data_IF_786344617551
#
_entry.id   IF_786344617551
#
_cell.length_a   1.000
_cell.length_b   1.000
_cell.length_c   1.000
_cell.angle_alpha   90.00
_cell.angle_beta   90.00
_cell.angle_gamma   90.00
#
_symmetry.space_group_name_H-M   'P 1'
#
loop_
_entity.id
_entity.type
_entity.pdbx_description
1 polymer ?
#
# COMPACT_ATOMS: atom_id res chain seq x y z
N UNK A 1 25.54 -57.90 7.41
CA UNK A 1 24.25 -57.29 6.96
C UNK A 1 24.86 -56.00 7.55
N UNK A 2 25.11 -54.69 6.58
CA UNK A 2 25.40 -53.13 6.91
C UNK A 2 24.66 -52.41 6.33
N UNK A 3 24.23 -51.58 7.13
CA UNK A 3 24.31 -50.17 7.14
C UNK A 3 24.28 -49.90 5.78
N UNK A 4 23.07 -48.90 5.29
CA UNK A 4 23.33 -47.87 4.44
C UNK A 4 21.70 -47.39 4.93
N UNK A 5 21.74 -46.13 5.76
CA UNK A 5 20.92 -44.83 6.34
C UNK A 5 21.15 -44.00 4.96
N UNK A 6 20.15 -43.25 4.58
CA UNK A 6 20.09 -42.25 3.60
C UNK A 6 19.32 -41.24 4.34
N UNK A 7 20.10 -40.54 5.26
CA UNK A 7 19.95 -39.28 5.48
C UNK A 7 20.14 -38.11 4.56
N UNK A 8 18.94 -37.88 3.66
CA UNK A 8 19.18 -36.59 2.84
C UNK A 8 18.56 -35.42 3.61
N UNK A 9 19.36 -34.85 4.88
CA UNK A 9 19.29 -33.36 5.42
C UNK A 9 20.03 -31.99 4.47
N UNK A 10 19.04 -31.51 4.01
CA UNK A 10 19.49 -30.30 3.72
C UNK A 10 18.50 -29.73 2.29
N UNK A 11 17.59 -29.15 2.42
CA UNK A 11 17.08 -28.22 2.07
C UNK A 11 15.86 -27.14 2.70
N UNK A 12 15.95 -26.57 3.77
CA UNK A 12 14.86 -26.15 4.41
C UNK A 12 15.93 -24.67 4.93
N UNK A 13 16.19 -23.70 4.03
CA UNK A 13 16.62 -22.04 3.88
C UNK A 13 16.48 -21.30 3.90
N UNK A 14 15.92 -21.37 2.53
CA UNK A 14 14.34 -20.46 1.92
C UNK A 14 13.63 -20.66 2.07
N UNK A 15 12.88 -20.61 3.25
CA UNK A 15 11.03 -20.49 2.68
C UNK A 15 10.57 -19.63 2.02
N UNK A 16 10.00 -19.83 1.15
CA UNK A 16 9.48 -18.78 0.27
C UNK A 16 8.66 -17.33 0.23
N UNK A 17 10.06 -16.43 0.67
CA UNK A 17 10.10 -15.41 1.21
C UNK A 17 9.24 -14.18 0.51
N UNK A 18 8.96 -14.66 -0.86
CA UNK A 18 8.17 -13.95 -1.76
C UNK A 18 6.39 -14.26 -1.86
N UNK A 19 6.25 -15.51 -1.09
CA UNK A 19 4.99 -15.83 -1.05
C UNK A 19 4.04 -15.68 -0.26
N UNK A 20 4.53 -14.60 0.95
CA UNK A 20 3.41 -13.74 1.57
C UNK A 20 2.95 -12.70 0.89
N UNK A 21 4.16 -12.01 0.37
CA UNK A 21 3.87 -10.52 -0.66
C UNK A 21 2.78 -10.77 -1.91
N UNK A 22 3.29 -12.32 -2.33
CA UNK A 22 2.39 -12.99 -3.67
C UNK A 22 0.86 -12.83 -3.12
N UNK A 23 0.89 -13.48 -1.82
CA UNK A 23 -0.77 -13.68 -1.50
C UNK A 23 -1.40 -12.05 -1.11
N UNK A 24 -0.46 -11.60 -1.02
CA UNK A 24 -1.09 -9.85 -1.00
C UNK A 24 -1.84 -9.46 -1.77
N UNK A 25 -0.92 -9.67 -2.82
CA UNK A 25 -0.66 -8.72 -4.25
C UNK A 25 -1.70 -9.50 -5.18
N UNK A 26 -1.87 -10.86 -4.87
CA UNK A 26 -2.50 -11.56 -6.07
C UNK A 26 -3.59 -12.34 -5.49
N UNK A 27 -3.47 -12.65 -4.38
CA UNK A 27 -4.90 -13.44 -3.55
C UNK A 27 -5.62 -12.99 -2.78
N UNK A 28 -7.23 -13.45 -2.60
CA UNK A 28 -7.97 -12.83 -1.40
C UNK A 28 -7.27 -12.89 -0.16
N UNK A 29 -7.45 -12.10 0.18
CA UNK A 29 -7.22 -12.05 1.44
C UNK A 29 -8.26 -11.48 2.64
N UNK A 30 -7.81 -12.18 4.06
CA UNK A 30 -8.74 -11.99 4.71
C UNK A 30 -8.28 -10.60 5.52
N UNK A 31 -8.85 -9.27 5.65
CA UNK A 31 -9.06 -8.01 6.13
C UNK A 31 -10.01 -8.17 7.64
N UNK A 32 -9.39 -7.99 8.61
CA UNK A 32 -9.90 -7.61 9.95
C UNK A 32 -10.29 -5.96 9.80
N UNK A 33 -11.20 -5.47 9.79
CA UNK A 33 -11.42 -4.11 10.01
C UNK A 33 -12.47 -3.80 11.37
N UNK A 34 -11.49 -3.34 12.47
CA UNK A 34 -12.56 -2.74 13.32
C UNK A 34 -13.49 -1.46 13.42
N UNK A 35 -14.56 -2.06 12.94
CA UNK A 35 -16.15 -1.01 12.61
C UNK A 35 -16.34 -1.12 14.30
N UNK A 36 -16.72 0.86 14.03
CA UNK A 36 -17.94 0.98 15.50
C UNK A 36 -19.22 0.76 15.19
N UNK A 37 -19.99 -0.31 15.87
CA UNK A 37 -21.44 -0.30 14.98
C UNK A 37 -22.32 0.85 15.96
N UNK A 38 -22.71 1.62 15.23
CA UNK A 38 -23.45 2.97 15.31
C UNK A 38 -24.80 2.66 16.68
N UNK A 39 -25.28 1.67 16.34
CA UNK A 39 -26.37 0.86 17.50
C UNK A 39 -25.73 0.82 18.97
N UNK A 40 -24.82 0.03 18.85
CA UNK A 40 -24.20 -0.27 20.18
C UNK A 40 -23.09 0.28 20.62
N UNK A 41 -22.79 1.22 19.83
CA UNK A 41 -21.56 1.94 20.06
C UNK A 41 -19.92 0.66 20.67
N UNK A 42 -19.96 -0.36 20.17
CA UNK A 42 -18.71 -1.38 20.62
C UNK A 42 -18.28 -1.31 19.45
N UNK A 43 -17.16 -1.66 19.33
CA UNK A 43 -15.92 -1.96 17.90
C UNK A 43 -15.99 -3.54 18.05
N UNK A 44 -16.61 -3.71 17.00
CA UNK A 44 -16.82 -4.88 16.39
C UNK A 44 -15.53 -5.36 15.23
N UNK A 45 -15.17 -6.72 15.51
CA UNK A 45 -14.07 -6.82 14.26
C UNK A 45 -14.75 -7.74 13.05
N UNK A 46 -14.94 -6.83 11.71
CA UNK A 46 -15.26 -7.26 10.81
C UNK A 46 -14.62 -8.14 10.05
N UNK A 47 -15.25 -9.64 9.91
CA UNK A 47 -13.98 -10.12 8.91
C UNK A 47 -14.45 -10.02 7.43
N UNK A 48 -13.59 -9.47 6.68
CA UNK A 48 -14.00 -9.50 5.14
C UNK A 48 -13.00 -10.23 4.17
N UNK A 49 -13.50 -10.00 3.10
CA UNK A 49 -12.60 -11.07 2.41
C UNK A 49 -12.36 -10.53 1.35
N UNK A 50 -11.23 -9.09 1.18
CA UNK A 50 -11.07 -8.40 0.06
C UNK A 50 -9.89 -9.19 -1.17
N UNK A 51 -10.05 -8.52 -1.97
CA UNK A 51 -9.41 -8.98 -3.41
C UNK A 51 -8.02 -8.53 -3.61
N UNK A 52 -7.27 -9.26 -4.00
CA UNK A 52 -5.58 -8.98 -4.64
C UNK A 52 -5.65 -7.49 -4.94
N UNK A 53 -4.28 -6.78 -3.93
CA UNK A 53 -4.52 -5.62 -4.10
C UNK A 53 -4.13 -4.85 -5.85
N UNK A 54 -3.51 -6.22 -6.59
CA UNK A 54 -3.38 -5.92 -8.06
C UNK A 54 -4.78 -5.82 -8.67
N UNK A 55 -5.77 -6.69 -8.35
CA UNK A 55 -6.80 -6.93 -8.46
C UNK A 55 -8.49 -5.55 -8.08
N UNK A 56 -7.76 -4.87 -7.17
CA UNK A 56 -8.19 -3.55 -6.52
C UNK A 56 -7.84 -2.63 -7.53
N UNK A 57 -6.67 -2.36 -7.79
CA UNK A 57 -5.88 -1.73 -8.65
C UNK A 57 -6.61 -1.46 -9.45
N UNK A 58 -6.75 -2.20 -10.08
CA UNK A 58 -7.65 -2.49 -11.67
C UNK A 58 -8.87 -2.08 -11.99
N UNK A 59 -9.44 -2.41 -10.57
CA UNK A 59 -10.77 -2.19 -10.52
C UNK A 59 -11.06 -0.35 -10.23
N UNK A 60 -10.09 0.29 -9.92
CA UNK A 60 -10.22 1.48 -9.53
C UNK A 60 -9.56 2.56 -11.13
N UNK A 61 -8.81 1.76 -11.60
CA UNK A 61 -8.61 2.44 -12.86
C UNK A 61 -10.09 2.44 -13.29
N UNK A 62 -10.46 0.76 -13.75
CA UNK A 62 -12.12 1.02 -14.57
C UNK A 62 -12.81 1.85 -13.87
N UNK A 63 -13.01 1.82 -12.63
CA UNK A 63 -14.15 2.94 -11.99
C UNK A 63 -14.00 4.37 -12.38
N UNK A 64 -12.46 4.51 -12.77
CA UNK A 64 -12.50 6.31 -12.79
C UNK A 64 -12.43 6.31 -14.50
N UNK A 65 -12.81 5.59 -15.22
CA UNK A 65 -12.49 5.50 -17.09
C UNK A 65 -14.27 5.48 -16.77
N UNK A 66 -15.23 5.24 -16.02
CA UNK A 66 -16.61 4.64 -16.77
C UNK A 66 -17.44 6.15 -16.00
N UNK A 67 -16.74 6.85 -15.08
CA UNK A 67 -17.06 8.34 -14.51
C UNK A 67 -17.05 9.49 -15.94
N UNK A 68 -16.48 8.85 -16.74
CA UNK A 68 -16.12 9.46 -17.81
C UNK A 68 -17.36 10.07 -19.10
N UNK A 69 -18.76 9.39 -18.59
CA UNK A 69 -19.77 8.71 -19.76
C UNK A 69 -21.22 9.23 -19.45
N UNK A 70 -21.36 10.05 -18.66
CA UNK A 70 -22.69 10.58 -18.42
C UNK A 70 -22.94 12.25 -17.45
N UNK A 71 -22.00 13.18 -17.84
CA UNK A 71 -22.58 14.04 -17.14
C UNK A 71 -22.30 15.68 -18.23
N UNK A 72 -23.19 16.06 -19.04
CA UNK A 72 -23.01 17.75 -19.67
C UNK A 72 -22.83 18.44 -19.10
N UNK A 73 -21.59 18.63 -18.10
CA UNK A 73 -20.60 19.86 -18.06
C UNK A 73 -19.39 19.36 -18.14
N UNK A 74 -18.81 19.69 -18.72
CA UNK A 74 -17.36 20.56 -18.92
C UNK A 74 -16.12 20.46 -17.29
N UNK A 75 -16.38 19.41 -16.99
CA UNK A 75 -14.87 18.31 -16.11
C UNK A 75 -14.16 17.70 -17.10
N UNK A 76 -13.40 17.93 -17.19
CA UNK A 76 -11.54 17.45 -17.82
C UNK A 76 -11.73 15.96 -16.82
N UNK A 77 -11.62 14.73 -18.34
CA UNK A 77 -11.65 13.39 -17.82
C UNK A 77 -10.26 13.61 -16.82
N UNK A 78 -10.35 13.23 -15.47
CA UNK A 78 -9.79 13.39 -14.56
C UNK A 78 -9.32 11.88 -14.73
N UNK A 79 -8.59 11.30 -15.63
CA UNK A 79 -7.99 10.28 -15.75
C UNK A 79 -7.16 9.96 -14.78
N UNK A 80 -7.26 8.86 -13.64
CA UNK A 80 -6.86 7.80 -12.73
C UNK A 80 -5.33 7.94 -13.16
N UNK A 81 -4.50 9.12 -13.16
CA UNK A 81 -3.26 8.93 -14.02
C UNK A 81 -2.29 8.50 -13.03
N UNK A 82 -2.22 8.63 -11.81
CA UNK A 82 -1.70 7.88 -10.75
C UNK A 82 -1.63 6.35 -10.43
N UNK A 83 -2.85 5.48 -10.25
CA UNK A 83 -2.99 4.43 -10.74
C UNK A 83 -2.91 3.44 -11.97
N UNK A 84 -2.82 4.39 -13.21
CA UNK A 84 -2.48 4.03 -14.39
C UNK A 84 -1.23 3.65 -14.47
N UNK A 85 -1.17 4.66 -14.41
CA UNK A 85 0.98 4.83 -14.03
C UNK A 85 1.50 3.58 -13.56
N UNK A 86 0.94 3.29 -12.08
CA UNK A 86 1.15 2.65 -11.48
C UNK A 86 1.25 1.52 -12.28
N UNK A 87 -0.33 0.86 -12.69
CA UNK A 87 -0.31 -0.58 -12.81
C UNK A 87 0.67 -0.99 -14.75
N UNK A 88 0.98 0.72 -15.31
CA UNK A 88 1.99 0.13 -16.40
C UNK A 88 3.46 -0.28 -15.96
N UNK A 89 3.59 0.80 -14.79
CA UNK A 89 5.15 -0.05 -14.69
C UNK A 89 5.38 -0.98 -13.52
N UNK A 90 4.00 -1.57 -12.97
CA UNK A 90 4.05 -3.23 -12.23
C UNK A 90 4.03 -4.18 -13.76
N UNK A 91 3.34 -4.17 -14.64
CA UNK A 91 2.83 -4.40 -15.91
C UNK A 91 4.30 -4.86 -16.35
N UNK A 92 4.97 -3.44 -16.91
CA UNK A 92 6.52 -3.32 -17.55
C UNK A 92 7.12 -3.96 -17.05
N UNK A 93 7.46 -4.32 -15.50
CA UNK A 93 8.83 -4.40 -14.48
C UNK A 93 8.59 -6.29 -14.80
N UNK A 94 7.13 -6.11 -14.73
CA UNK A 94 7.01 -8.06 -14.31
C UNK A 94 6.68 -8.83 -15.57
N UNK A 95 6.70 -7.88 -17.09
CA UNK A 95 6.24 -8.65 -18.36
C UNK A 95 8.26 -8.48 -18.52
N UNK A 96 9.18 -7.98 -18.52
CA UNK A 96 10.31 -7.72 -19.01
C UNK A 96 11.06 -8.92 -18.19
N UNK A 97 10.76 -8.91 -16.97
CA UNK A 97 11.46 -10.19 -16.14
C UNK A 97 10.67 -11.52 -17.11
N UNK A 98 9.82 -11.47 -17.02
CA UNK A 98 8.90 -13.01 -17.25
C UNK A 98 9.86 -13.28 -19.15
N UNK A 99 10.23 -11.81 -19.62
CA UNK A 99 10.32 -12.45 -20.72
C UNK A 99 11.80 -12.89 -20.99
N UNK A 100 12.75 -13.10 -19.75
CA UNK A 100 13.76 -13.28 -19.55
C UNK A 100 13.98 -14.38 -19.24
N UNK A 101 12.92 -14.75 -18.13
CA UNK A 101 12.88 -16.67 -17.28
C UNK A 101 12.16 -16.92 -18.54
N UNK A 102 10.66 -16.38 -19.23
CA UNK A 102 10.23 -17.51 -20.02
C UNK A 102 9.82 -17.54 -21.30
N UNK A 103 9.75 -18.28 -22.09
CA UNK A 103 9.34 -18.11 -23.95
C UNK A 103 7.76 -18.66 -23.99
N UNK A 104 6.81 -18.71 -23.12
CA UNK A 104 5.32 -18.60 -22.96
C UNK A 104 4.83 -17.53 -21.84
N UNK A 105 4.56 -16.70 -22.81
CA UNK A 105 3.84 -15.57 -21.90
C UNK A 105 2.57 -15.44 -22.07
N UNK A 106 1.46 -15.51 -21.23
CA UNK A 106 -0.06 -15.28 -21.32
C UNK A 106 -0.73 -13.73 -20.88
N UNK A 107 -0.74 -12.92 -21.48
CA UNK A 107 -0.79 -11.40 -21.48
C UNK A 107 -2.52 -11.85 -21.16
N UNK A 108 -2.98 -11.12 -19.70
CA UNK A 108 -3.93 -11.07 -19.08
C UNK A 108 -4.34 -10.17 -18.17
N UNK A 109 -5.08 -9.89 -17.01
CA UNK A 109 -5.01 -9.66 -15.94
C UNK A 109 -3.68 -9.62 -15.18
N UNK A 110 -3.53 -8.04 -14.47
CA UNK A 110 -2.00 -7.98 -13.45
C UNK A 110 -1.61 -9.13 -12.44
N UNK A 111 -2.43 -9.57 -12.02
CA UNK A 111 -2.92 -10.36 -11.12
C UNK A 111 -2.23 -11.74 -11.83
N UNK A 112 -2.86 -12.55 -12.70
CA UNK A 112 -2.32 -13.29 -13.68
C UNK A 112 -1.02 -13.37 -14.31
N UNK A 113 -0.85 -11.99 -14.90
CA UNK A 113 0.83 -11.70 -15.28
C UNK A 113 1.94 -12.08 -13.98
N UNK A 114 1.24 -11.02 -12.71
CA UNK A 114 2.64 -11.51 -11.46
C UNK A 114 2.48 -13.05 -10.69
N UNK A 115 1.01 -13.55 -11.06
CA UNK A 115 1.47 -15.24 -10.82
C UNK A 115 2.54 -16.15 -12.00
N UNK A 116 1.89 -15.85 -13.10
CA UNK A 116 2.87 -16.50 -14.14
C UNK A 116 4.63 -15.80 -14.22
N UNK A 117 4.57 -14.86 -13.57
CA UNK A 117 6.08 -14.17 -13.22
C UNK A 117 6.28 -14.85 -12.26
N UNK A 118 5.69 -15.06 -11.05
CA UNK A 118 6.55 -16.04 -9.62
C UNK A 118 6.76 -16.83 -9.96
N UNK A 119 5.86 -17.80 -10.74
CA UNK A 119 6.12 -19.85 -11.44
C UNK A 119 6.96 -20.09 -11.68
N UNK A 120 7.41 -18.55 -13.14
CA UNK A 120 8.63 -18.67 -13.88
C UNK A 120 10.24 -17.98 -13.23
N UNK A 121 10.04 -17.09 -12.23
CA UNK A 121 11.25 -16.58 -11.05
C UNK A 121 11.14 -18.20 -10.56
N UNK A 122 10.47 -19.09 -9.73
CA UNK A 122 10.53 -20.15 -8.64
C UNK A 122 11.16 -21.17 -9.81
N UNK A 123 11.32 -20.91 -10.62
CA UNK A 123 11.43 -22.59 -11.59
C UNK A 123 12.65 -21.77 -12.48
N UNK A 124 13.17 -20.60 -12.12
CA UNK A 124 14.57 -20.13 -12.76
C UNK A 124 15.47 -20.76 -11.79
N UNK A 125 15.22 -20.94 -10.28
CA UNK A 125 16.16 -21.31 -9.16
C UNK A 125 17.13 -19.85 -9.11
N UNK A 126 16.13 -18.70 -8.47
CA UNK A 126 16.75 -17.62 -8.22
C UNK A 126 18.05 -17.41 -7.43
N UNK A 127 18.93 -16.94 -7.17
CA UNK A 127 20.16 -16.07 -6.61
C UNK A 127 18.72 -15.54 -5.13
N UNK A 128 20.02 -15.77 -4.18
CA UNK A 128 19.78 -15.09 -2.80
C UNK A 128 19.33 -13.58 -3.12
N UNK A 129 20.32 -12.86 -4.01
CA UNK A 129 20.15 -11.73 -4.74
C UNK A 129 19.30 -11.02 -5.35
N UNK A 130 18.35 -12.05 -6.42
CA UNK A 130 17.53 -11.51 -7.03
C UNK A 130 16.30 -11.60 -6.31
N UNK A 131 16.37 -12.80 -5.44
CA UNK A 131 15.02 -13.25 -4.49
C UNK A 131 15.10 -11.73 -3.40
N UNK A 132 15.59 -10.95 -3.04
CA UNK A 132 16.05 -9.68 -2.21
C UNK A 132 15.28 -8.56 -2.99
N UNK A 133 16.16 -8.59 -4.16
CA UNK A 133 15.61 -7.40 -5.24
C UNK A 133 13.80 -7.01 -5.24
N UNK A 134 13.72 -8.61 -5.70
CA UNK A 134 11.96 -8.60 -6.04
C UNK A 134 11.18 -8.81 -4.35
N UNK A 135 11.83 -9.03 -3.44
CA UNK A 135 11.45 -8.73 -2.06
C UNK A 135 11.11 -7.47 -2.02
N UNK A 136 12.22 -6.18 -2.14
CA UNK A 136 11.92 -5.05 -1.95
C UNK A 136 10.84 -4.20 -3.28
N UNK A 137 11.22 -4.81 -4.35
CA UNK A 137 10.25 -4.52 -5.52
C UNK A 137 8.75 -4.30 -4.87
N UNK A 138 7.93 -5.94 -4.51
CA UNK A 138 6.75 -5.98 -4.30
C UNK A 138 6.53 -5.19 -2.97
N UNK A 139 7.26 -5.30 -2.04
CA UNK A 139 7.29 -4.46 -1.09
C UNK A 139 6.55 -3.04 -1.11
N UNK A 140 7.30 -2.24 -1.76
CA UNK A 140 7.08 -1.13 -2.58
C UNK A 140 5.82 -1.21 -3.73
N UNK A 141 6.00 -2.01 -4.63
CA UNK A 141 4.43 -2.16 -5.10
C UNK A 141 3.49 -2.20 -3.81
N UNK A 142 3.05 -3.07 -2.95
CA UNK A 142 1.97 -3.03 -1.98
C UNK A 142 2.20 -1.79 -1.20
N UNK A 143 3.00 -0.83 -0.79
CA UNK A 143 2.99 0.34 -0.66
C UNK A 143 2.30 1.43 -1.11
N UNK A 144 2.90 1.34 -2.91
CA UNK A 144 1.98 2.45 -3.72
C UNK A 144 0.57 2.47 -3.71
N UNK A 145 0.83 1.19 -3.98
CA UNK A 145 -1.22 0.63 -3.61
C UNK A 145 -1.62 0.64 -3.28
N UNK A 146 -1.49 0.55 -1.51
CA UNK A 146 -2.21 1.06 -0.76
C UNK A 146 -2.21 2.55 -0.88
N UNK A 147 -1.48 3.55 -0.78
CA UNK A 147 -1.55 4.47 -0.42
C UNK A 147 -2.34 4.90 -1.82
N UNK A 148 -2.50 4.44 -2.87
CA UNK A 148 -3.51 4.71 -3.92
C UNK A 148 -5.07 4.71 -3.16
N UNK A 149 -5.22 3.39 -3.36
CA UNK A 149 -6.32 2.59 -2.84
C UNK A 149 -7.20 3.33 -1.19
N UNK A 150 -6.22 3.57 -0.11
CA UNK A 150 -6.60 4.08 0.83
C UNK A 150 -5.70 5.22 1.24
N UNK A 151 -5.73 6.82 0.44
CA UNK A 151 -5.20 7.72 0.62
C UNK A 151 -4.95 8.33 2.26
N UNK A 152 -3.64 8.53 2.81
CA UNK A 152 -4.20 8.95 4.36
C UNK A 152 -5.11 10.15 4.50
N UNK A 153 -5.42 9.70 5.47
CA UNK A 153 -6.88 11.28 5.66
C UNK A 153 -5.66 12.46 6.77
N UNK A 154 -5.86 13.21 6.08
CA UNK A 154 -5.16 14.77 6.85
C UNK A 154 -6.26 15.08 7.42
N UNK A 155 -5.75 15.38 8.96
CA UNK A 155 -6.52 16.35 9.39
C UNK A 155 -5.11 17.44 9.72
N UNK A 156 -6.03 18.81 9.84
CA UNK A 156 -5.47 20.10 10.32
C UNK A 156 -5.14 20.68 11.33
N UNK A 157 -3.93 20.83 11.87
CA UNK A 157 -3.44 21.07 13.50
C UNK A 157 -3.04 22.69 13.54
N UNK A 158 -4.17 23.21 14.20
CA UNK A 158 -3.83 24.44 13.90
C UNK A 158 -2.89 25.64 14.49
N UNK A 159 -2.54 25.17 15.87
CA UNK A 159 -1.55 25.15 16.44
C UNK A 159 0.10 25.05 15.52
N UNK A 160 0.63 25.80 16.50
CA UNK A 160 2.15 25.95 15.75
C UNK A 160 3.38 24.59 15.87
N UNK A 161 3.77 24.61 14.75
CA UNK A 161 4.87 23.19 14.79
C UNK A 161 5.75 23.60 16.56
N UNK A 162 5.71 22.44 17.25
CA UNK A 162 6.57 22.28 18.32
C UNK A 162 8.07 22.49 18.13
N UNK A 163 8.91 21.73 17.37
CA UNK A 163 9.94 21.83 16.63
C UNK A 163 10.71 23.06 16.08
N UNK A 164 9.42 23.96 14.91
CA UNK A 164 10.31 24.99 14.50
C UNK A 164 9.60 26.41 15.06
N UNK A 165 8.66 26.18 15.64
CA UNK A 165 7.26 27.22 15.98
C UNK A 165 6.79 27.89 14.76
N UNK A 166 6.66 27.36 13.45
CA UNK A 166 5.89 27.61 12.33
C UNK A 166 4.56 27.72 12.45
N UNK A 167 3.48 28.26 11.91
CA UNK A 167 2.29 28.57 12.29
C UNK A 167 1.77 28.02 10.89
N UNK A 168 1.45 28.62 9.53
CA UNK A 168 0.94 28.57 8.36
C UNK A 168 2.13 28.26 7.26
N UNK A 169 1.98 27.24 6.42
CA UNK A 169 2.25 26.84 5.04
C UNK A 169 1.58 27.77 4.03
N UNK A 170 2.32 28.83 3.37
CA UNK A 170 1.64 29.33 2.08
C UNK A 170 2.27 28.98 0.96
N UNK A 171 0.87 28.31 0.22
CA UNK A 171 1.42 27.39 -1.19
C UNK A 171 0.39 28.22 -2.45
N UNK A 172 0.70 28.36 -3.71
CA UNK A 172 0.40 29.05 -4.38
C UNK A 172 -1.36 29.16 -4.45
N UNK A 173 -2.28 28.44 -3.81
CA UNK A 173 -3.30 28.22 -4.10
C UNK A 173 -4.25 28.16 -2.84
N UNK A 174 -3.47 28.10 -1.72
CA UNK A 174 -3.84 28.64 -0.59
C UNK A 174 -2.81 28.55 0.81
N UNK A 175 -3.27 28.53 2.06
CA UNK A 175 -2.73 28.81 3.11
C UNK A 175 -3.00 27.61 3.82
N UNK A 176 -2.44 26.49 4.72
CA UNK A 176 -2.84 25.42 5.21
C UNK A 176 -1.86 25.80 6.78
N UNK A 177 -2.11 24.94 7.72
CA UNK A 177 -1.61 25.21 8.96
C UNK A 177 -0.17 24.10 8.63
N UNK A 178 1.07 24.55 9.57
CA UNK A 178 2.32 24.08 9.29
C UNK A 178 2.17 22.77 9.44
N UNK A 179 1.23 22.11 10.71
CA UNK A 179 1.20 20.74 10.90
C UNK A 179 -0.11 20.02 10.64
N UNK A 180 -0.16 18.78 10.40
CA UNK A 180 -1.15 18.24 9.79
C UNK A 180 -1.11 16.84 10.80
N UNK A 181 -1.96 16.35 10.78
CA UNK A 181 -1.75 14.80 11.48
C UNK A 181 -2.59 13.55 9.99
N UNK A 182 -1.62 12.74 9.83
CA UNK A 182 -2.03 11.78 9.06
C UNK A 182 -2.45 10.93 9.38
N UNK A 183 -3.55 9.98 9.01
CA UNK A 183 -3.72 8.42 9.13
C UNK A 183 -4.51 8.08 8.58
N UNK A 184 -4.34 6.54 8.34
CA UNK A 184 -5.28 5.54 7.24
C UNK A 184 -6.49 5.44 8.39
N UNK A 185 -7.72 5.61 7.57
CA UNK A 185 -9.06 5.25 8.23
C UNK A 185 -9.23 4.39 8.54
N UNK A 186 -8.54 3.11 8.17
CA UNK A 186 -8.66 2.04 8.29
C UNK A 186 -7.90 1.72 10.01
N UNK A 187 -6.81 2.41 10.09
CA UNK A 187 -6.14 2.09 11.54
C UNK A 187 -5.26 3.79 11.91
N UNK A 188 -6.32 4.46 12.54
CA UNK A 188 -6.62 5.90 13.08
C UNK A 188 -5.38 5.88 13.47
N UNK A 189 -5.36 4.80 14.86
CA UNK A 189 -3.97 5.05 16.03
C UNK A 189 -2.86 4.22 15.46
N UNK A 190 -2.91 3.57 15.01
CA UNK A 190 -1.15 2.37 14.49
C UNK A 190 -0.70 3.86 13.73
N UNK A 191 -1.48 3.65 12.33
CA UNK A 191 -0.79 5.11 11.20
C UNK A 191 -1.33 6.38 11.35
N UNK A 192 -1.41 6.99 12.72
CA UNK A 192 -1.10 8.25 13.04
C UNK A 192 0.17 8.94 13.02
N UNK A 193 0.48 10.06 12.23
CA UNK A 193 1.65 10.34 11.99
C UNK A 193 1.61 12.18 12.13
N UNK A 194 2.27 12.88 13.35
CA UNK A 194 2.11 13.99 13.12
C UNK A 194 3.37 14.94 12.25
N UNK A 195 2.97 15.83 11.24
CA UNK A 195 3.72 15.79 10.40
C UNK A 195 4.16 17.61 10.25
N UNK A 196 5.36 18.15 10.77
CA UNK A 196 5.50 19.76 10.04
C UNK A 196 5.70 19.52 8.21
N UNK A 197 5.16 20.68 8.10
CA UNK A 197 5.48 21.16 6.31
C UNK A 197 7.06 21.15 6.28
N UNK A 198 7.51 21.75 7.21
CA UNK A 198 9.47 22.19 7.29
C UNK A 198 9.94 21.28 7.85
N UNK A 199 9.48 20.84 8.99
CA UNK A 199 10.54 19.48 9.73
C UNK A 199 10.84 18.28 9.14
N UNK A 200 9.19 17.68 8.48
CA UNK A 200 9.03 16.69 8.39
C UNK A 200 8.14 15.25 9.39
N UNK A 201 8.44 14.79 9.73
CA UNK A 201 7.68 13.69 11.06
C UNK A 201 8.35 14.15 11.96
N UNK A 202 7.32 14.69 13.18
CA UNK A 202 7.43 15.21 14.47
C UNK A 202 6.73 13.69 15.65
N UNK A 203 5.96 13.01 15.49
CA UNK A 203 5.73 11.73 16.04
C UNK A 203 4.58 11.09 15.39
N UNK A 204 4.94 9.33 15.72
CA UNK A 204 4.20 8.42 15.74
C UNK A 204 2.74 8.11 16.06
N UNK A 205 1.87 6.91 15.70
CA UNK A 205 0.94 6.35 16.65
C UNK A 205 0.50 7.01 17.37
N UNK A 206 0.43 6.43 18.94
CA UNK A 206 -0.10 7.15 19.77
C UNK A 206 0.39 8.54 20.75
N UNK A 207 1.72 8.18 20.19
CA UNK A 207 2.41 9.88 20.60
C UNK A 207 2.04 10.86 19.33
N UNK A 208 1.43 10.44 18.30
CA UNK A 208 0.87 11.67 17.38
C UNK A 208 -0.59 12.33 18.22
N UNK A 209 -1.31 11.47 18.29
CA UNK A 209 -2.54 11.77 18.90
C UNK A 209 -2.83 12.52 20.22
N UNK A 210 -1.69 11.94 20.84
CA UNK A 210 -1.60 12.44 22.21
C UNK A 210 -0.59 14.03 22.05
N UNK A 211 0.06 14.06 21.39
CA UNK A 211 0.71 15.12 21.01
C UNK A 211 -0.10 16.34 20.49
N UNK A 212 -1.20 15.82 19.31
CA UNK A 212 -2.45 16.66 18.88
C UNK A 212 -3.20 16.95 19.93
N UNK A 213 -3.65 16.42 20.86
CA UNK A 213 -4.35 16.81 22.03
C UNK A 213 -3.61 17.80 23.14
N UNK A 214 -2.44 17.22 23.09
CA UNK A 214 -1.97 18.29 23.74
C UNK A 214 -1.95 19.72 23.31
N UNK A 215 -1.47 19.98 21.95
CA UNK A 215 -1.65 21.15 21.65
C UNK A 215 -2.25 21.97 21.28
N UNK A 216 -3.85 21.37 21.44
CA UNK A 216 -5.08 21.97 21.13
C UNK A 216 -5.36 22.71 22.30
N UNK A 217 -4.85 21.68 23.56
CA UNK A 217 -5.20 21.74 24.69
C UNK A 217 -5.04 23.42 25.76
N UNK A 218 -3.68 23.47 24.88
CA UNK A 218 -2.99 24.75 25.10
C UNK A 218 -3.41 26.08 24.22
N UNK A 219 -4.34 25.83 23.76
CA UNK A 219 -4.94 26.96 22.84
C UNK A 219 -6.57 27.92 24.02
N UNK A 220 -6.32 26.83 24.65
CA UNK A 220 -7.35 27.24 25.63
C UNK A 220 -7.01 28.48 26.80
#
# INVERSE_FOLDING_TARGET
MDILGSGDVGNSGTGDVLSPLLAILTGPHREETEVLDPVTNRRETVKGIRAGLLDELQSEIAIGMQQGTGSAFGSRILVAAGPMDLSERISGDLTRDLIRLSTRIRFGPLSDTCRQWAEAFRASHPTAGEVAEWTATLESWIEDINMMLQPPTEREVTDPCPICAGEKVVTEDSVAPAVVLRYLQSRPIESAELVCHWCGPIAKGVNAIAATLRISSNAS
#
